data_IF_967515481143
#
_entry.id   IF_967515481143
#
_cell.length_a   1.000
_cell.length_b   1.000
_cell.length_c   1.000
_cell.angle_alpha   90.00
_cell.angle_beta   90.00
_cell.angle_gamma   90.00
#
_symmetry.space_group_name_H-M   'P 1'
#
loop_
_entity.id
_entity.type
_entity.pdbx_description
1 polymer ?
#
# COMPACT_ATOMS: atom_id res chain seq x y z
N UNK A 1 -2.52 -8.11 11.59
CA UNK A 1 -1.20 -7.81 10.56
C UNK A 1 -0.09 -8.90 10.91
N UNK A 2 0.51 -10.14 10.53
CA UNK A 2 1.89 -10.61 10.83
C UNK A 2 2.62 -10.12 9.49
N UNK A 3 3.71 -9.87 10.31
CA UNK A 3 5.10 -9.75 9.22
C UNK A 3 6.16 -10.90 9.81
N UNK A 4 6.98 -11.60 9.04
CA UNK A 4 7.86 -12.48 8.63
C UNK A 4 9.27 -11.86 8.26
N UNK A 5 10.37 -12.04 8.66
CA UNK A 5 11.55 -11.44 8.32
C UNK A 5 12.12 -10.33 8.95
N UNK A 6 13.21 -9.75 8.97
CA UNK A 6 13.44 -8.62 8.98
C UNK A 6 13.18 -7.42 8.04
N UNK A 7 12.15 -6.29 8.24
CA UNK A 7 12.19 -5.04 7.34
C UNK A 7 12.90 -4.28 8.04
N UNK A 8 13.54 -2.94 6.99
CA UNK A 8 13.90 -1.64 7.42
C UNK A 8 12.50 -1.15 7.19
N UNK A 9 12.68 0.43 7.95
CA UNK A 9 11.17 1.32 7.97
C UNK A 9 11.61 2.78 7.39
N UNK A 10 11.65 3.52 6.52
CA UNK A 10 11.14 5.14 6.02
C UNK A 10 10.13 5.51 6.40
N UNK A 11 10.26 7.18 7.17
CA UNK A 11 9.29 7.35 7.43
C UNK A 11 9.59 9.25 6.86
N UNK A 12 8.35 9.93 5.96
CA UNK A 12 8.94 11.23 5.77
C UNK A 12 9.19 12.19 6.51
N UNK A 13 9.68 13.54 6.80
CA UNK A 13 9.81 14.40 7.57
C UNK A 13 8.80 15.51 7.38
N UNK A 14 8.04 15.52 6.42
CA UNK A 14 7.21 16.28 5.86
C UNK A 14 5.91 16.15 6.11
N UNK A 15 5.47 15.21 6.98
CA UNK A 15 4.27 14.99 7.21
C UNK A 15 4.20 12.95 7.80
N UNK A 16 4.57 11.96 7.22
CA UNK A 16 4.81 11.27 8.48
C UNK A 16 3.95 10.23 9.05
N UNK A 17 2.57 10.71 7.91
CA UNK A 17 1.64 9.72 8.69
C UNK A 17 1.48 8.15 8.45
N UNK A 18 2.65 7.47 7.55
CA UNK A 18 2.73 5.90 7.52
C UNK A 18 4.21 5.96 7.82
N UNK A 19 4.88 4.90 7.55
CA UNK A 19 6.15 3.96 8.38
C UNK A 19 5.94 2.90 6.45
N UNK A 20 7.17 3.37 5.82
CA UNK A 20 7.27 2.34 4.84
C UNK A 20 8.37 1.55 5.40
N UNK A 21 8.13 -0.20 4.77
CA UNK A 21 8.50 -1.17 5.43
C UNK A 21 8.96 -1.66 4.22
N UNK A 22 10.39 -1.78 4.11
CA UNK A 22 10.90 -2.45 2.82
C UNK A 22 12.18 -3.71 3.86
N UNK A 23 12.44 -4.23 2.41
CA UNK A 23 13.86 -5.54 2.49
C UNK A 23 15.53 -4.67 2.44
N UNK A 24 16.00 -4.83 3.28
CA UNK A 24 17.36 -3.88 3.32
C UNK A 24 18.00 -4.72 2.21
N UNK A 25 17.76 -5.81 1.67
CA UNK A 25 18.59 -6.26 0.34
C UNK A 25 17.70 -6.21 -0.90
N UNK A 26 17.19 -5.68 -1.03
CA UNK A 26 16.83 -5.93 -2.00
C UNK A 26 15.88 -4.74 -2.63
N UNK A 27 15.36 -3.56 -1.24
CA UNK A 27 14.97 -2.07 -1.30
C UNK A 27 13.19 -2.43 -1.75
N UNK A 28 12.50 -3.44 -1.73
CA UNK A 28 11.36 -3.57 -2.15
C UNK A 28 10.25 -3.26 -1.20
N UNK A 29 9.54 -2.55 -1.26
CA UNK A 29 8.80 -1.81 -0.44
C UNK A 29 7.56 -3.08 -0.46
N UNK A 30 7.21 -4.09 1.22
CA UNK A 30 6.20 -4.45 1.16
C UNK A 30 5.21 -4.52 1.38
N UNK A 31 5.35 -3.10 2.79
CA UNK A 31 4.03 -2.73 3.14
C UNK A 31 3.95 -1.51 3.95
N UNK A 32 3.14 -0.84 4.15
CA UNK A 32 2.86 0.45 5.02
C UNK A 32 2.32 0.17 6.21
N UNK A 33 2.72 1.05 7.26
CA UNK A 33 2.07 1.07 8.35
C UNK A 33 1.09 2.89 8.99
N UNK A 34 0.19 3.15 9.02
CA UNK A 34 -0.07 4.24 9.31
C UNK A 34 0.27 4.17 10.87
N UNK A 35 0.29 5.78 11.42
CA UNK A 35 1.04 5.45 12.79
C UNK A 35 -0.36 6.01 14.32
N UNK A 36 -1.65 6.27 13.42
CA UNK A 36 -2.68 6.46 14.18
C UNK A 36 -3.52 4.71 14.43
N UNK A 37 -3.76 4.47 15.39
CA UNK A 37 -4.53 3.67 15.59
C UNK A 37 -5.79 3.90 15.50
N UNK A 38 -6.75 3.06 14.78
CA UNK A 38 -8.42 3.07 14.95
C UNK A 38 -8.82 3.18 16.39
N UNK A 39 -10.22 3.14 16.85
CA UNK A 39 -10.65 3.06 17.81
C UNK A 39 -11.11 2.10 18.54
N UNK A 40 -10.58 0.89 17.92
CA UNK A 40 -10.42 -0.13 18.03
C UNK A 40 -8.87 -0.76 18.53
N UNK A 41 -7.79 0.15 18.30
CA UNK A 41 -6.47 -0.11 18.46
C UNK A 41 -5.85 -0.56 17.47
N UNK A 42 -6.53 -0.83 15.72
CA UNK A 42 -5.95 -1.00 14.71
C UNK A 42 -5.27 0.04 14.07
N UNK A 43 -3.96 -0.54 13.44
CA UNK A 43 -3.56 0.81 12.30
C UNK A 43 -3.80 0.16 10.39
N UNK A 44 -3.40 0.93 9.75
CA UNK A 44 -4.28 1.11 8.63
C UNK A 44 -2.82 0.47 8.08
N UNK A 45 -3.34 -0.16 7.05
CA UNK A 45 -1.79 -0.89 6.87
C UNK A 45 -2.55 -1.31 4.95
N UNK A 46 -1.63 -1.16 4.39
CA UNK A 46 -1.66 -2.09 2.64
C UNK A 46 -0.38 -2.11 3.10
N UNK A 47 -0.76 -3.46 1.83
CA UNK A 47 0.70 -4.36 1.43
C UNK A 47 0.85 -4.30 -0.17
N UNK A 48 1.91 -4.32 -0.48
CA UNK A 48 2.39 -4.61 -2.17
C UNK A 48 2.23 -5.70 -2.47
N UNK A 49 0.58 -5.69 -3.42
CA UNK A 49 0.27 -6.76 -4.22
C UNK A 49 1.13 -6.90 -5.15
N UNK A 50 1.73 -6.51 -5.92
CA UNK A 50 2.67 -6.74 -6.74
C UNK A 50 3.83 -7.90 -6.30
N UNK A 51 3.45 -8.21 -5.10
CA UNK A 51 4.41 -9.06 -4.40
C UNK A 51 3.87 -11.00 -4.69
N UNK A 52 3.02 -10.62 -4.64
CA UNK A 52 1.36 -11.75 -4.72
C UNK A 52 1.44 -12.48 -5.90
N UNK A 53 1.08 -13.79 -6.22
CA UNK A 53 0.94 -14.32 -7.59
C UNK A 53 -0.30 -13.26 -8.05
N UNK A 54 -0.05 -13.15 -9.52
CA UNK A 54 -0.82 -12.67 -10.26
C UNK A 54 -1.56 -12.83 -10.71
N UNK A 55 -2.35 -14.21 -10.76
CA UNK A 55 -3.21 -14.96 -11.30
C UNK A 55 -4.37 -14.66 -10.23
N UNK A 56 -4.23 -14.31 -8.77
CA UNK A 56 -4.91 -14.69 -7.70
C UNK A 56 -5.70 -13.13 -7.60
N UNK A 57 -5.07 -11.47 -8.18
CA UNK A 57 -5.53 -10.13 -7.68
C UNK A 57 -5.49 -9.88 -9.04
N UNK A 58 -5.53 -10.58 -10.50
CA UNK A 58 -5.66 -10.35 -12.01
C UNK A 58 -6.92 -9.54 -11.62
N UNK A 59 -8.12 -9.60 -11.43
CA UNK A 59 -9.36 -9.20 -11.15
C UNK A 59 -9.63 -8.69 -9.85
N UNK A 60 -8.97 -7.96 -9.27
CA UNK A 60 -9.43 -6.73 -8.06
C UNK A 60 -9.50 -5.96 -8.81
N UNK A 61 -10.51 -4.61 -8.16
CA UNK A 61 -10.67 -3.45 -8.97
C UNK A 61 -9.98 -2.64 -8.43
N UNK A 62 -9.44 -1.89 -9.27
CA UNK A 62 -8.97 -0.42 -8.86
C UNK A 62 -9.58 0.69 -8.92
N UNK A 63 -9.03 1.58 -7.56
CA UNK A 63 -9.95 2.68 -7.01
C UNK A 63 -9.01 3.90 -7.23
N UNK A 64 -9.24 4.46 -8.10
CA UNK A 64 -8.01 5.52 -8.27
C UNK A 64 -8.81 7.09 -7.48
N UNK A 65 -7.70 7.59 -7.03
CA UNK A 65 -8.07 8.96 -6.55
C UNK A 65 -6.81 9.96 -6.90
N UNK A 66 -7.16 11.20 -6.68
CA UNK A 66 -6.24 12.22 -7.15
C UNK A 66 -5.00 12.46 -5.83
N UNK A 67 -3.88 11.94 -6.14
CA UNK A 67 -2.93 11.92 -4.96
C UNK A 67 -2.08 13.35 -5.15
N UNK A 68 -2.66 14.76 -6.03
CA UNK A 68 -1.44 15.50 -6.08
C UNK A 68 -1.99 16.61 -5.23
N UNK A 69 -3.67 17.15 -5.56
CA UNK A 69 -3.65 18.18 -5.25
C UNK A 69 -5.00 17.50 -4.26
N UNK A 70 -5.92 16.76 -4.54
CA UNK A 70 -7.02 16.95 -3.53
C UNK A 70 -7.17 15.65 -2.30
N UNK A 71 -6.70 14.49 -2.97
CA UNK A 71 -6.83 13.33 -2.05
C UNK A 71 -8.33 12.79 -2.43
N UNK A 72 -9.03 12.98 -3.33
CA UNK A 72 -10.32 12.75 -3.48
C UNK A 72 -10.60 11.50 -4.01
N UNK A 73 -11.25 10.72 -3.87
CA UNK A 73 -11.44 9.52 -4.27
C UNK A 73 -12.21 10.18 -6.11
N UNK A 74 -11.70 9.45 -7.06
CA UNK A 74 -12.07 9.49 -8.68
C UNK A 74 -13.20 8.46 -9.03
N UNK A 75 -14.19 8.89 -9.92
CA UNK A 75 -15.20 7.89 -10.24
C UNK A 75 -14.18 6.45 -11.01
N UNK A 76 -15.07 5.75 -11.10
CA UNK A 76 -14.60 4.40 -10.88
C UNK A 76 -14.90 4.03 -12.74
N UNK A 77 -13.49 3.75 -13.19
CA UNK A 77 -13.14 3.54 -14.33
C UNK A 77 -13.47 1.83 -14.75
N UNK A 78 -13.77 1.21 -14.14
CA UNK A 78 -14.05 -0.46 -14.46
C UNK A 78 -12.16 -1.10 -14.55
N UNK A 79 -11.11 -0.01 -14.09
CA UNK A 79 -10.03 -1.11 -14.33
C UNK A 79 -9.52 -1.88 -13.19
N UNK A 80 -8.78 -2.85 -13.59
CA UNK A 80 -8.63 -4.10 -12.84
C UNK A 80 -7.07 -3.91 -12.59
N UNK A 81 -6.10 -4.85 -11.93
CA UNK A 81 -5.13 -4.81 -11.22
C UNK A 81 -4.16 -5.35 -12.73
N UNK A 82 -5.05 -6.19 -13.94
CA UNK A 82 -4.61 -6.92 -14.85
C UNK A 82 -4.33 -5.78 -16.00
N UNK A 83 -5.24 -4.89 -16.21
CA UNK A 83 -5.39 -3.65 -17.06
C UNK A 83 -4.00 -2.55 -16.79
N UNK A 84 -3.89 -2.43 -15.55
CA UNK A 84 -2.63 -1.67 -15.02
C UNK A 84 -1.05 -2.57 -14.94
N UNK A 85 -0.97 -3.74 -14.85
CA UNK A 85 0.05 -4.05 -14.45
C UNK A 85 0.83 -5.03 -15.78
N UNK A 86 -0.13 -5.55 -16.99
CA UNK A 86 0.26 -6.37 -18.17
C UNK A 86 -0.49 -5.99 -19.35
#
# INVERSE_FOLDING_TARGET
MHVEGKTASYRRKDGGDIDFHFCATCASVTHYVGRIADRHGRYRTAVNMRLTDPDGIAGLPIRHFDGLDTFNELPRDGRTVRDMWF
#
